data_IF_701159185569
#
_entry.id   IF_701159185569
#
_cell.length_a   1.000
_cell.length_b   1.000
_cell.length_c   1.000
_cell.angle_alpha   90.00
_cell.angle_beta   90.00
_cell.angle_gamma   90.00
#
_symmetry.space_group_name_H-M   'P 1'
#
loop_
_entity.id
_entity.type
_entity.pdbx_description
1 polymer ?
#
# COMPACT_ATOMS: atom_id res chain seq x y z
N UNK A 1 10.87 46.63 11.03
CA UNK A 1 11.28 45.21 11.10
C UNK A 1 10.68 43.88 10.74
N UNK A 2 9.72 44.14 10.38
CA UNK A 2 8.71 42.21 9.95
C UNK A 2 9.08 41.95 8.16
N UNK A 3 9.72 42.61 7.64
CA UNK A 3 9.24 42.63 5.93
C UNK A 3 10.11 41.54 5.67
N UNK A 4 10.90 40.93 6.60
CA UNK A 4 12.30 39.75 5.58
C UNK A 4 11.74 38.73 5.75
N UNK A 5 10.79 38.23 6.62
CA UNK A 5 10.27 36.66 7.05
C UNK A 5 9.28 36.28 5.60
N UNK A 6 8.68 36.93 4.98
CA UNK A 6 7.44 37.00 4.36
C UNK A 6 8.80 35.87 2.88
N UNK A 7 9.79 36.82 2.95
CA UNK A 7 10.59 36.05 1.51
C UNK A 7 11.21 34.66 1.14
N UNK A 8 11.67 34.38 2.61
CA UNK A 8 12.06 33.36 3.12
C UNK A 8 11.28 31.98 2.98
N UNK A 9 9.99 32.25 2.76
CA UNK A 9 9.07 31.11 2.73
C UNK A 9 8.56 30.81 1.20
N UNK A 10 8.77 32.14 0.69
CA UNK A 10 8.14 32.05 -0.84
C UNK A 10 9.54 31.55 -1.50
N UNK A 11 11.07 31.77 -1.39
CA UNK A 11 12.27 31.30 -1.74
C UNK A 11 12.42 29.89 -1.54
N UNK A 12 12.19 29.19 -0.14
CA UNK A 12 11.73 27.81 0.22
C UNK A 12 10.57 27.14 -0.69
N UNK A 13 9.86 27.61 -1.14
CA UNK A 13 8.85 27.34 -2.08
C UNK A 13 9.31 27.06 -3.50
N UNK A 14 10.08 27.86 -3.78
CA UNK A 14 10.60 27.72 -5.30
C UNK A 14 11.74 27.06 -5.63
N UNK A 15 12.38 27.11 -3.72
CA UNK A 15 13.78 25.85 -3.94
C UNK A 15 12.79 24.43 -3.96
N UNK A 16 11.72 24.22 -4.43
CA UNK A 16 11.38 22.66 -4.55
C UNK A 16 11.52 22.29 -5.71
N UNK A 17 12.84 22.24 -6.40
CA UNK A 17 13.09 21.11 -7.38
C UNK A 17 12.69 19.50 -7.07
N UNK A 18 11.81 19.40 -7.47
CA UNK A 18 10.95 18.24 -7.38
C UNK A 18 11.69 17.25 -7.54
N UNK A 19 11.81 16.65 -5.84
CA UNK A 19 12.49 15.66 -4.77
C UNK A 19 11.97 14.32 -6.26
N UNK A 20 12.56 13.72 -6.63
CA UNK A 20 11.99 12.32 -6.90
C UNK A 20 10.68 11.49 -6.04
N UNK A 21 10.11 12.00 -7.47
CA UNK A 21 8.48 12.14 -6.29
C UNK A 21 8.37 10.65 -5.87
N UNK A 22 8.32 10.09 -4.23
CA UNK A 22 8.81 8.48 -3.97
C UNK A 22 7.99 7.73 -4.77
N UNK A 23 8.39 7.48 -6.07
CA UNK A 23 7.49 6.83 -6.64
C UNK A 23 6.65 5.47 -6.01
N UNK A 24 6.17 5.65 -5.59
CA UNK A 24 4.94 4.55 -5.23
C UNK A 24 4.31 3.44 -5.56
N UNK A 25 5.05 2.25 -6.05
CA UNK A 25 4.31 1.88 -7.02
C UNK A 25 2.47 1.95 -6.93
N UNK A 26 2.00 1.38 -7.86
CA UNK A 26 0.30 1.23 -7.91
C UNK A 26 -0.05 0.19 -7.10
N UNK A 27 -0.80 -0.18 -6.20
CA UNK A 27 -1.25 -1.92 -5.88
C UNK A 27 -1.53 -2.83 -6.77
N UNK A 28 -2.03 -2.02 -8.48
CA UNK A 28 -2.63 -3.10 -9.50
C UNK A 28 -1.12 -3.30 -9.60
N UNK A 29 0.38 -2.91 -9.76
CA UNK A 29 1.77 -3.57 -9.97
C UNK A 29 2.30 -4.26 -9.52
N UNK A 30 1.46 -4.14 -7.58
CA UNK A 30 2.16 -5.03 -6.72
C UNK A 30 1.06 -6.44 -6.69
N UNK A 31 0.13 -6.53 -7.02
CA UNK A 31 -0.95 -7.58 -7.97
C UNK A 31 0.08 -7.96 -8.47
N UNK A 32 0.03 -7.68 -9.73
CA UNK A 32 0.28 -8.29 -10.73
C UNK A 32 1.24 -8.95 -10.79
N UNK A 33 2.62 -8.20 -9.94
CA UNK A 33 4.28 -8.65 -9.55
C UNK A 33 3.60 -9.92 -8.76
N UNK A 34 3.05 -10.36 -7.84
CA UNK A 34 2.65 -11.11 -6.77
C UNK A 34 2.04 -12.45 -8.00
N UNK A 35 1.54 -12.31 -8.77
CA UNK A 35 0.48 -13.52 -9.51
C UNK A 35 1.57 -13.98 -10.71
N UNK A 36 2.70 -13.20 -10.85
CA UNK A 36 3.44 -14.12 -11.57
C UNK A 36 4.36 -14.91 -11.23
N UNK A 37 4.30 -15.09 -9.58
CA UNK A 37 5.49 -16.42 -8.68
C UNK A 37 4.88 -16.93 -8.82
N UNK A 38 5.79 -17.96 -9.82
CA UNK A 38 4.88 -19.42 -9.48
C UNK A 38 4.63 -20.39 -8.25
N UNK A 39 4.02 -21.47 -8.14
CA UNK A 39 3.50 -21.70 -6.83
C UNK A 39 3.51 -21.08 -5.68
N UNK A 40 3.30 -19.67 -5.69
CA UNK A 40 2.57 -18.93 -4.44
C UNK A 40 1.16 -19.15 -4.06
N UNK A 41 0.94 -19.82 -2.97
CA UNK A 41 -0.46 -19.93 -2.91
C UNK A 41 -0.91 -18.51 -2.57
N UNK A 42 -2.52 -18.74 -2.50
CA UNK A 42 -3.19 -17.56 -2.35
C UNK A 42 -3.58 -17.11 -1.15
N UNK A 43 -3.30 -17.30 -0.18
CA UNK A 43 -3.00 -17.04 1.29
C UNK A 43 -1.97 -16.04 1.18
N UNK A 44 -0.44 -16.79 0.96
CA UNK A 44 0.87 -16.09 0.70
C UNK A 44 0.39 -14.66 0.14
N UNK A 45 0.05 -14.96 -1.40
CA UNK A 45 -0.24 -13.46 -2.03
C UNK A 45 -1.16 -13.09 -1.41
N UNK A 46 -1.92 -12.45 -0.47
CA UNK A 46 -2.78 -11.95 -0.46
C UNK A 46 -2.42 -11.53 1.14
N UNK A 47 -1.53 -11.96 1.65
CA UNK A 47 -1.04 -11.65 3.24
C UNK A 47 0.45 -10.59 2.43
N UNK A 48 1.16 -11.00 1.52
CA UNK A 48 2.18 -10.37 0.98
C UNK A 48 1.79 -9.22 0.48
N UNK A 49 0.89 -9.10 -0.69
CA UNK A 49 -0.14 -7.76 -1.01
C UNK A 49 -0.28 -7.11 -0.25
N UNK A 50 -1.12 -7.04 1.16
CA UNK A 50 -1.35 -6.58 2.22
C UNK A 50 0.41 -5.47 3.34
N UNK A 51 1.19 -7.02 2.71
CA UNK A 51 2.39 -6.40 3.64
C UNK A 51 3.09 -5.10 2.33
N UNK A 52 3.05 -5.30 1.44
CA UNK A 52 3.56 -4.21 0.60
C UNK A 52 2.94 -2.84 0.39
N UNK A 53 1.46 -2.98 1.08
CA UNK A 53 0.77 -1.94 0.61
C UNK A 53 0.92 -0.53 1.78
N UNK A 54 1.27 0.59 1.64
CA UNK A 54 1.13 1.22 2.93
C UNK A 54 -0.56 1.86 3.70
N UNK A 55 -0.39 1.94 4.81
CA UNK A 55 -1.42 2.23 5.11
C UNK A 55 -2.79 3.11 4.71
N UNK A 56 -1.93 4.35 4.29
CA UNK A 56 -2.87 5.52 3.39
C UNK A 56 -3.96 4.66 2.25
N UNK A 57 -3.07 3.68 1.77
CA UNK A 57 -3.75 3.23 0.43
C UNK A 57 -4.24 1.80 0.19
N UNK A 58 -4.51 1.03 1.53
CA UNK A 58 -5.41 0.32 1.76
C UNK A 58 -6.55 -0.13 1.59
N UNK A 59 -7.29 1.09 1.21
CA UNK A 59 -8.75 1.27 0.71
C UNK A 59 -8.69 1.32 -0.62
N UNK A 60 -7.45 2.05 -1.62
CA UNK A 60 -7.23 1.95 -2.55
C UNK A 60 -7.27 0.79 -3.38
N UNK A 61 -6.28 -0.06 -2.40
CA UNK A 61 -5.72 -1.51 -2.85
C UNK A 61 -6.79 -2.20 -2.50
N UNK A 62 -7.94 -2.20 -1.85
CA UNK A 62 -8.86 -2.85 -1.60
C UNK A 62 -9.58 -3.23 -2.56
N UNK A 63 -9.90 -2.05 -3.08
CA UNK A 63 -11.06 -1.53 -4.97
C UNK A 63 -10.29 -2.41 -5.80
N UNK A 64 -8.97 -2.17 -5.67
CA UNK A 64 -8.06 -2.80 -6.93
C UNK A 64 -8.43 -4.58 -6.71
N UNK A 65 -8.66 -4.93 -5.91
CA UNK A 65 -8.57 -6.26 -5.94
C UNK A 65 -9.86 -7.10 -6.45
N UNK A 66 -9.94 -8.10 -6.74
CA UNK A 66 -10.99 -8.83 -7.48
C UNK A 66 -11.72 -9.08 -6.60
N UNK A 67 -13.31 -8.88 -6.72
CA UNK A 67 -14.36 -9.10 -5.85
C UNK A 67 -14.17 -10.37 -4.99
N UNK A 68 -13.94 -11.73 -5.67
CA UNK A 68 -13.86 -12.71 -5.15
C UNK A 68 -13.21 -12.99 -4.13
N UNK A 69 -12.06 -12.19 -3.73
CA UNK A 69 -10.63 -12.46 -2.73
C UNK A 69 -10.80 -10.67 -1.33
N UNK A 70 -11.14 -10.28 -1.99
CA UNK A 70 -11.47 -8.97 -0.99
C UNK A 70 -11.94 -9.09 0.67
N UNK A 71 -13.67 -10.14 0.58
CA UNK A 71 -13.92 -11.11 1.71
C UNK A 71 -12.49 -11.80 2.41
N UNK A 72 -11.92 -12.92 1.76
CA UNK A 72 -10.78 -13.35 2.08
C UNK A 72 -9.77 -12.45 2.86
N UNK A 73 -9.63 -11.34 2.52
CA UNK A 73 -8.07 -10.12 2.66
C UNK A 73 -9.16 -9.52 3.61
N UNK A 74 -9.76 -9.14 3.84
CA UNK A 74 -10.50 -8.73 5.02
C UNK A 74 -10.47 -9.34 6.24
N UNK A 75 -10.85 -10.80 6.13
CA UNK A 75 -10.62 -11.31 7.46
C UNK A 75 -9.10 -11.57 7.23
N UNK A 76 -8.77 -11.67 7.02
CA UNK A 76 -6.97 -12.06 7.21
C UNK A 76 -6.44 -10.35 7.77
N UNK A 77 -6.86 -9.65 7.07
CA UNK A 77 -6.31 -8.59 7.96
C UNK A 77 -7.07 -8.14 9.29
N UNK A 78 -8.20 -8.22 9.49
CA UNK A 78 -8.97 -8.10 10.91
C UNK A 78 -8.12 -9.39 12.36
N UNK A 79 -7.85 -10.47 11.49
CA UNK A 79 -7.02 -11.60 12.44
C UNK A 79 -5.58 -11.61 12.77
N UNK A 80 -5.15 -10.71 12.08
CA UNK A 80 -3.39 -10.01 12.49
C UNK A 80 -3.30 -9.77 13.90
N UNK A 81 -4.57 -9.27 14.75
CA UNK A 81 -4.88 -8.63 15.78
C UNK A 81 -5.13 -9.83 16.56
N UNK A 82 -5.62 -11.35 16.24
CA UNK A 82 -6.17 -12.13 16.93
C UNK A 82 -5.49 -13.53 17.13
N UNK A 83 -5.21 -13.94 15.63
CA UNK A 83 -4.59 -15.24 15.86
C UNK A 83 -4.11 -15.78 14.42
N UNK A 84 -3.10 -16.50 14.32
CA UNK A 84 -2.24 -16.59 13.33
C UNK A 84 -2.25 -18.04 12.63
N UNK A 85 -3.39 -18.75 12.40
CA UNK A 85 -3.63 -19.89 12.03
C UNK A 85 -4.50 -20.92 11.83
N UNK A 86 -5.94 -20.42 10.84
CA UNK A 86 -6.99 -21.11 10.79
C UNK A 86 -7.76 -21.05 9.81
N UNK A 87 -6.81 -19.77 8.35
CA UNK A 87 -8.06 -19.71 6.93
C UNK A 87 -7.10 -20.28 5.70
N UNK A 88 -5.93 -20.82 6.17
CA UNK A 88 -5.37 -21.61 4.87
C UNK A 88 -5.60 -23.13 5.18
N UNK A 89 -6.20 -23.78 5.62
CA UNK A 89 -6.49 -25.46 6.03
C UNK A 89 -7.93 -25.71 4.90
N UNK A 90 -7.94 -25.59 3.87
CA UNK A 90 -8.45 -26.44 2.87
C UNK A 90 -7.86 -27.61 1.97
#
# INVERSE_FOLDING_TARGET
MLGDMKTSFHDALKSTESLPLHHVTPPSEILAALQVIPDLARCDLLQSYGKLILNERLFQAFMKLPMAVRKEWLLMLNEKNGNRGRFCTI
#
